data_IF_647655977072
#
_entry.id   IF_647655977072
#
_cell.length_a   1.000
_cell.length_b   1.000
_cell.length_c   1.000
_cell.angle_alpha   90.00
_cell.angle_beta   90.00
_cell.angle_gamma   90.00
#
_symmetry.space_group_name_H-M   'P 1'
#
loop_
_entity.id
_entity.type
_entity.pdbx_description
1 polymer ?
#
# COMPACT_ATOMS: atom_id res chain seq x y z
N UNK A 1 -14.81 18.42 -4.60
CA UNK A 1 -15.04 16.61 -4.99
C UNK A 1 -14.34 15.97 -3.27
N UNK A 2 -15.28 14.64 -3.73
CA UNK A 2 -14.94 14.01 -2.19
C UNK A 2 -13.91 12.89 -3.67
N UNK A 3 -12.64 12.56 -2.80
CA UNK A 3 -11.89 11.69 -3.19
C UNK A 3 -12.98 10.30 -2.81
N UNK A 4 -12.22 9.01 -3.95
CA UNK A 4 -12.73 7.60 -3.64
C UNK A 4 -12.04 7.18 -2.33
N UNK A 5 -12.62 5.99 -1.96
CA UNK A 5 -12.06 5.03 -1.16
C UNK A 5 -12.06 4.11 -1.27
N UNK A 6 -11.17 3.08 -0.70
CA UNK A 6 -11.06 1.76 -1.45
C UNK A 6 -10.44 1.08 -0.06
N UNK A 7 -11.47 -0.38 0.15
CA UNK A 7 -11.11 -1.21 1.57
C UNK A 7 -10.28 -2.45 0.91
N UNK A 8 -9.43 -2.96 2.34
CA UNK A 8 -8.89 -4.08 2.67
C UNK A 8 -9.28 -5.22 3.56
N UNK A 9 -9.81 -6.38 3.24
CA UNK A 9 -10.31 -7.13 4.28
C UNK A 9 -9.63 -7.85 4.86
N UNK A 10 -8.36 -7.63 5.88
CA UNK A 10 -7.29 -8.52 5.90
C UNK A 10 -7.71 -9.55 6.98
N UNK A 11 -6.79 -10.87 6.84
CA UNK A 11 -6.34 -11.85 7.35
C UNK A 11 -4.70 -12.13 8.22
N UNK A 12 -4.84 -12.28 9.29
CA UNK A 12 -3.37 -13.03 9.60
C UNK A 12 -3.95 -14.09 10.18
N UNK A 13 -2.79 -15.14 9.41
CA UNK A 13 -2.70 -16.73 9.52
C UNK A 13 -4.16 -17.15 9.34
N UNK A 14 -4.51 -16.34 8.36
CA UNK A 14 -5.92 -16.97 8.31
C UNK A 14 -7.42 -16.38 8.82
N UNK A 15 -7.29 -15.82 9.79
CA UNK A 15 -8.37 -15.32 10.66
C UNK A 15 -8.49 -14.27 10.27
N UNK A 16 -9.52 -13.56 10.12
CA UNK A 16 -10.03 -12.30 10.23
C UNK A 16 -9.44 -10.92 11.42
N UNK A 17 -8.89 -10.07 10.14
CA UNK A 17 -7.99 -9.34 11.81
C UNK A 17 -8.82 -7.46 11.59
N UNK A 18 -9.65 -7.22 10.53
CA UNK A 18 -10.77 -6.62 10.35
C UNK A 18 -10.58 -5.73 8.71
N UNK A 19 -10.74 -4.50 8.67
CA UNK A 19 -11.11 -3.67 7.28
C UNK A 19 -9.88 -2.75 7.73
N UNK A 20 -9.50 -2.25 7.11
CA UNK A 20 -8.58 -1.13 6.13
C UNK A 20 -9.05 -0.32 5.16
N UNK A 21 -9.47 1.03 5.41
CA UNK A 21 -10.05 1.74 4.79
C UNK A 21 -9.10 3.03 4.04
N UNK A 22 -8.67 3.01 3.06
CA UNK A 22 -7.97 4.16 2.38
C UNK A 22 -8.75 5.22 1.62
N UNK A 23 -8.51 6.71 1.74
CA UNK A 23 -8.81 7.45 0.70
C UNK A 23 -8.04 7.75 0.14
N UNK A 24 -8.05 8.33 -1.23
CA UNK A 24 -6.81 8.16 -2.68
C UNK A 24 -6.88 9.81 -3.22
N UNK A 25 -6.24 10.29 -2.86
CA UNK A 25 -5.66 11.39 -3.41
C UNK A 25 -5.57 12.35 -4.73
N UNK A 26 -6.85 11.26 -5.72
CA UNK A 26 -6.89 11.59 -6.65
C UNK A 26 -7.32 13.05 -7.81
N UNK A 27 -7.35 14.13 -6.37
CA UNK A 27 -7.41 15.49 -6.83
C UNK A 27 -5.63 15.82 -7.10
N UNK A 28 -4.83 15.39 -6.62
CA UNK A 28 -3.30 15.52 -6.64
C UNK A 28 -2.29 14.88 -7.08
N UNK A 29 -3.07 13.35 -6.92
CA UNK A 29 -2.36 12.30 -7.67
C UNK A 29 -3.21 11.45 -8.62
N UNK A 30 -3.97 11.94 -9.43
CA UNK A 30 -5.51 10.93 -10.09
C UNK A 30 -4.59 9.64 -10.78
N UNK A 31 -3.01 9.71 -11.53
CA UNK A 31 -3.08 8.48 -12.39
C UNK A 31 -2.62 7.36 -10.85
N UNK A 32 -1.45 8.06 -10.03
CA UNK A 32 -1.27 7.04 -9.01
C UNK A 32 -2.41 6.03 -8.66
N UNK A 33 -3.41 7.30 -8.28
CA UNK A 33 -4.59 6.90 -7.84
C UNK A 33 -5.99 5.75 -7.76
N UNK A 34 -5.65 6.03 -9.60
CA UNK A 34 -6.57 5.17 -10.45
C UNK A 34 -5.74 3.88 -10.12
N UNK A 35 -4.09 3.77 -10.32
CA UNK A 35 -3.57 2.48 -10.51
C UNK A 35 -3.98 1.49 -9.45
N UNK A 36 -4.32 2.28 -8.03
CA UNK A 36 -4.56 1.73 -7.07
C UNK A 36 -6.30 1.03 -6.62
N UNK A 37 -6.56 2.07 -7.12
CA UNK A 37 -8.15 1.66 -6.92
C UNK A 37 -8.72 0.32 -8.11
N UNK A 38 -8.20 0.77 -9.32
CA UNK A 38 -8.45 -0.39 -9.94
C UNK A 38 -7.45 -1.82 -10.14
N UNK A 39 -6.33 -1.57 -9.20
CA UNK A 39 -5.66 -2.90 -8.50
C UNK A 39 -6.77 -3.41 -7.51
N UNK A 40 -7.44 -2.62 -6.57
CA UNK A 40 -8.18 -2.98 -5.60
C UNK A 40 -9.43 -3.96 -6.09
N UNK A 41 -9.97 -3.16 -7.02
CA UNK A 41 -10.97 -3.29 -8.11
C UNK A 41 -10.97 -4.89 -8.58
N UNK A 42 -9.22 -5.20 -8.74
CA UNK A 42 -8.92 -6.73 -9.80
C UNK A 42 -9.77 -6.43 -10.90
N UNK A 43 -10.27 -5.36 -11.97
CA UNK A 43 -10.73 -5.13 -13.01
C UNK A 43 -10.52 -5.55 -14.11
N UNK A 44 -9.58 -5.32 -14.27
CA UNK A 44 -7.60 -5.94 -15.14
C UNK A 44 -7.86 -7.20 -15.40
N UNK A 45 -8.22 -8.03 -14.14
CA UNK A 45 -7.57 -9.82 -14.36
C UNK A 45 -6.72 -9.60 -13.35
N UNK A 46 -6.25 -9.01 -12.44
CA UNK A 46 -5.27 -8.80 -11.41
C UNK A 46 -5.13 -8.07 -10.33
N UNK A 47 -4.76 -8.17 -9.49
CA UNK A 47 -4.85 -7.16 -8.25
C UNK A 47 -4.65 -7.64 -6.66
N UNK A 48 -4.88 -6.58 -5.90
CA UNK A 48 -4.48 -6.42 -4.64
C UNK A 48 -5.27 -7.70 -3.77
N UNK A 49 -6.74 -8.84 -4.65
CA UNK A 49 -7.03 -9.40 -3.17
C UNK A 49 -5.76 -11.12 -3.47
N UNK A 50 -5.94 -11.44 -2.22
CA UNK A 50 -4.74 -12.26 -2.72
C UNK A 50 -3.57 -12.33 -2.09
N UNK A 51 -3.18 -11.40 -2.26
CA UNK A 51 -1.44 -10.62 -2.30
C UNK A 51 -1.70 -10.72 -0.65
N UNK A 52 -0.24 -10.13 -0.33
CA UNK A 52 -0.28 -10.22 1.06
C UNK A 52 1.31 -8.91 1.55
N UNK A 53 0.98 -8.42 2.84
CA UNK A 53 2.13 -7.52 3.40
C UNK A 53 3.21 -8.53 3.69
N UNK A 54 3.99 -8.56 2.40
CA UNK A 54 5.97 -9.51 2.96
C UNK A 54 6.90 -8.53 3.76
N UNK A 55 6.52 -7.32 3.96
CA UNK A 55 7.28 -6.22 4.58
C UNK A 55 6.97 -5.74 5.60
N UNK A 56 7.28 -5.86 6.97
CA UNK A 56 6.93 -5.43 8.25
C UNK A 56 7.83 -4.42 8.73
N UNK A 57 8.38 -3.24 8.97
CA UNK A 57 9.30 -2.89 9.53
C UNK A 57 9.02 -1.59 10.42
N UNK A 58 8.44 -2.83 12.25
CA UNK A 58 7.87 -1.34 13.25
C UNK A 58 8.35 -0.27 13.30
N UNK A 59 7.74 1.09 13.34
CA UNK A 59 8.23 2.35 13.46
C UNK A 59 8.99 2.63 12.03
N UNK A 60 8.76 2.61 11.06
CA UNK A 60 8.68 2.59 10.17
C UNK A 60 6.96 2.30 8.78
N UNK A 61 7.16 1.43 8.58
CA UNK A 61 6.20 1.14 7.27
C UNK A 61 5.26 -0.90 7.19
N UNK A 62 4.46 -0.51 6.29
CA UNK A 62 3.87 -2.08 5.96
C UNK A 62 4.02 -1.53 4.76
N UNK A 63 4.83 -2.64 4.13
CA UNK A 63 4.93 -2.60 2.38
C UNK A 63 4.26 -4.05 2.01
N UNK A 64 3.64 -3.97 0.85
CA UNK A 64 2.99 -5.03 0.35
C UNK A 64 2.33 -4.78 -1.20
N UNK A 65 1.58 -5.15 -1.76
CA UNK A 65 1.08 -5.00 -3.62
C UNK A 65 1.95 -5.69 -4.31
N UNK A 66 2.78 -6.66 -3.82
CA UNK A 66 3.75 -7.61 -4.71
C UNK A 66 2.34 -8.65 -5.00
N UNK A 67 1.64 -9.14 -5.96
CA UNK A 67 0.58 -10.13 -6.15
C UNK A 67 0.93 -11.15 -7.27
N UNK A 68 2.29 -10.96 -7.78
CA UNK A 68 3.37 -11.64 -8.78
C UNK A 68 3.98 -12.73 -8.10
N UNK A 69 4.89 -12.21 -7.37
CA UNK A 69 5.93 -12.93 -6.50
C UNK A 69 5.81 -12.83 -5.14
N UNK A 70 5.13 -11.92 -4.55
CA UNK A 70 4.65 -11.66 -3.16
C UNK A 70 5.91 -11.72 -2.37
N UNK A 71 7.28 -11.14 -2.73
CA UNK A 71 8.44 -11.13 -1.90
C UNK A 71 9.22 -10.10 -2.04
N UNK A 72 8.40 -9.04 -3.11
CA UNK A 72 8.88 -7.68 -3.08
C UNK A 72 9.49 -7.59 -4.40
N UNK A 73 9.88 -8.48 -4.94
CA UNK A 73 10.66 -8.57 -6.63
C UNK A 73 9.45 -8.18 -7.88
N UNK A 74 8.34 -8.32 -7.55
CA UNK A 74 7.55 -8.31 -8.50
C UNK A 74 6.13 -7.41 -8.21
N UNK A 75 4.98 -7.88 -9.22
CA UNK A 75 3.91 -6.97 -9.22
C UNK A 75 3.94 -5.66 -10.51
N UNK A 76 2.77 -4.85 -10.67
CA UNK A 76 2.73 -4.59 -12.07
C UNK A 76 1.79 -3.63 -11.74
N UNK A 77 1.48 -2.50 -12.92
CA UNK A 77 0.53 -1.49 -12.59
C UNK A 77 -0.19 -1.63 -13.17
N UNK A 78 -1.76 -1.03 -13.73
CA UNK A 78 -2.50 -1.04 -14.70
C UNK A 78 -2.37 -0.39 -16.26
N UNK A 79 -0.96 0.38 -16.43
CA UNK A 79 0.02 1.00 -17.13
C UNK A 79 0.79 0.05 -17.97
N UNK A 80 0.88 -0.83 -17.31
CA UNK A 80 1.95 -2.08 -18.13
C UNK A 80 3.15 -2.48 -16.68
N UNK A 81 4.09 -2.60 -16.82
CA UNK A 81 4.99 -3.07 -15.60
C UNK A 81 5.02 -1.96 -14.77
N UNK A 82 5.63 -0.99 -15.10
CA UNK A 82 5.94 0.77 -14.42
C UNK A 82 5.64 1.44 -14.97
N UNK A 83 5.27 2.58 -13.96
CA UNK A 83 4.79 3.95 -14.61
C UNK A 83 5.99 5.02 -14.11
N UNK A 84 5.69 6.30 -14.22
CA UNK A 84 6.69 7.37 -13.68
C UNK A 84 6.20 7.80 -12.65
N UNK A 85 6.83 8.43 -11.61
CA UNK A 85 6.63 9.44 -10.68
C UNK A 85 5.76 9.98 -11.11
N UNK A 86 4.33 10.38 -10.69
CA UNK A 86 3.30 11.45 -10.91
C UNK A 86 3.61 12.91 -10.48
N UNK A 87 3.93 12.92 -9.11
CA UNK A 87 4.53 14.28 -8.23
C UNK A 87 4.89 14.08 -7.25
N UNK A 88 5.65 14.86 -6.52
CA UNK A 88 6.04 14.76 -4.67
C UNK A 88 5.62 16.06 -4.41
N UNK A 89 3.81 16.60 -4.56
CA UNK A 89 3.49 17.45 -3.57
C UNK A 89 3.16 17.06 -2.49
N UNK A 90 3.06 16.06 -1.81
CA UNK A 90 2.61 15.12 -0.35
C UNK A 90 3.70 14.78 -0.01
N UNK A 91 4.19 15.25 1.16
CA UNK A 91 5.44 14.61 2.19
C UNK A 91 4.78 13.56 3.28
N UNK A 92 5.79 12.84 3.42
CA UNK A 92 5.56 11.91 4.68
C UNK A 92 5.73 12.45 5.73
N UNK A 93 4.40 13.26 6.58
CA UNK A 93 4.25 14.38 7.62
C UNK A 93 3.86 13.20 8.53
N UNK A 94 3.58 12.07 8.30
CA UNK A 94 3.37 11.76 9.52
C UNK A 94 2.72 9.87 9.14
N UNK A 95 2.05 9.17 10.63
CA UNK A 95 1.52 7.74 10.13
C UNK A 95 0.25 7.39 9.32
N UNK A 96 -0.06 6.54 9.30
CA UNK A 96 -0.91 6.44 8.29
C UNK A 96 -0.91 6.79 6.94
N UNK A 97 -0.12 7.19 6.12
CA UNK A 97 0.05 7.76 4.86
C UNK A 97 -0.09 6.39 3.71
N UNK A 98 -0.27 6.52 2.43
CA UNK A 98 -0.19 5.45 1.45
C UNK A 98 1.13 6.43 0.79
N UNK A 99 1.71 5.71 0.35
CA UNK A 99 2.39 5.70 -0.55
C UNK A 99 3.28 4.42 -1.42
N UNK A 100 3.77 5.01 -2.73
CA UNK A 100 4.39 4.03 -3.54
C UNK A 100 5.61 3.17 -2.97
N UNK A 101 6.02 2.24 -3.06
CA UNK A 101 7.16 1.46 -3.04
C UNK A 101 7.88 1.60 -4.58
N UNK A 102 8.86 1.75 -4.78
CA UNK A 102 9.81 1.84 -6.15
C UNK A 102 10.93 1.13 -5.85
N UNK A 103 11.87 0.79 -7.25
CA UNK A 103 13.16 0.43 -6.93
C UNK A 103 14.03 1.58 -7.59
N UNK A 104 13.83 2.75 -7.20
CA UNK A 104 14.42 4.09 -8.09
C UNK A 104 13.64 5.21 -8.83
N UNK A 105 13.82 5.83 -9.02
CA UNK A 105 12.94 6.99 -10.20
C UNK A 105 11.72 6.49 -11.30
N UNK A 106 11.00 6.31 -11.53
CA UNK A 106 9.81 5.99 -12.34
C UNK A 106 9.52 5.06 -12.41
N UNK A 107 9.76 3.84 -11.44
CA UNK A 107 9.71 2.49 -11.40
C UNK A 107 8.73 2.13 -10.65
N UNK A 108 7.53 2.83 -10.17
CA UNK A 108 6.04 2.58 -9.37
C UNK A 108 5.13 1.28 -10.50
N UNK A 109 4.97 0.69 -9.79
CA UNK A 109 4.17 -0.77 -10.18
C UNK A 109 3.06 -1.00 -9.35
N UNK A 110 2.75 -1.77 -8.48
CA UNK A 110 1.68 -2.09 -7.87
C UNK A 110 2.17 -2.37 -6.20
N UNK A 111 3.29 -2.10 -5.97
CA UNK A 111 4.13 -2.42 -4.50
C UNK A 111 3.05 -0.68 -3.46
N UNK A 112 3.05 -0.65 -2.60
CA UNK A 112 3.00 0.21 -1.72
C UNK A 112 3.71 0.20 -0.37
N UNK A 113 3.55 1.29 0.34
CA UNK A 113 3.21 0.94 2.03
C UNK A 113 2.82 1.96 2.75
N UNK A 114 2.69 1.41 3.53
CA UNK A 114 1.42 2.33 4.86
C UNK A 114 2.45 2.88 5.98
N UNK A 115 2.99 3.84 6.01
CA UNK A 115 3.48 4.38 6.98
C UNK A 115 2.72 4.42 8.51
N UNK A 116 3.48 4.15 9.45
CA UNK A 116 3.93 4.35 11.09
C UNK A 116 4.00 5.17 11.63
N UNK A 117 5.22 6.18 11.27
CA UNK A 117 5.60 7.20 12.23
C UNK A 117 6.03 8.52 10.72
N UNK A 118 6.28 9.17 10.88
CA UNK A 118 6.33 10.34 10.11
C UNK A 118 7.87 9.73 9.51
N UNK A 119 8.26 9.81 7.98
CA UNK A 119 9.30 9.54 7.32
C UNK A 119 9.90 10.47 6.29
N UNK A 120 10.05 11.71 6.44
CA UNK A 120 10.64 12.44 5.88
C UNK A 120 11.53 11.70 4.42
N UNK A 121 12.71 11.38 5.11
CA UNK A 121 13.72 10.92 4.05
C UNK A 121 12.78 10.46 3.02
N UNK A 122 11.95 10.06 2.96
CA UNK A 122 11.60 9.34 1.38
C UNK A 122 10.55 10.45 1.09
N UNK A 123 10.97 11.77 0.93
CA UNK A 123 10.29 12.84 0.30
C UNK A 123 11.05 13.09 -0.60
N UNK A 124 10.68 13.15 -1.92
CA UNK A 124 10.91 13.68 -3.16
C UNK A 124 11.31 12.43 -3.65
N UNK A 125 11.19 11.11 -3.09
CA UNK A 125 11.59 9.84 -3.85
C UNK A 125 10.33 8.53 -4.05
N UNK A 126 9.48 8.85 -3.22
CA UNK A 126 8.01 7.84 -3.41
C UNK A 126 6.83 8.79 -3.26
N UNK A 127 5.73 8.82 -4.01
CA UNK A 127 4.87 9.26 -4.30
C UNK A 127 3.65 8.90 -3.33
N UNK A 128 3.48 9.94 -2.40
CA UNK A 128 2.48 9.55 -1.21
C UNK A 128 1.13 9.61 -2.16
N UNK A 129 0.51 9.13 -2.34
CA UNK A 129 -1.26 9.39 -2.96
C UNK A 129 -2.54 8.80 -2.17
N UNK A 130 -2.61 8.83 -1.12
CA UNK A 130 -3.60 8.02 -0.04
C UNK A 130 -2.89 8.48 1.49
N UNK A 131 -4.18 8.17 2.05
CA UNK A 131 -4.27 7.78 3.43
C UNK A 131 -5.10 6.83 4.38
N UNK A 132 -4.86 6.16 5.58
CA UNK A 132 -5.51 5.24 6.07
C UNK A 132 -6.90 6.78 6.77
N UNK A 133 -8.53 5.86 6.37
CA UNK A 133 -9.48 6.69 7.34
C UNK A 133 -9.62 6.27 8.28
N UNK A 134 -9.93 4.92 8.37
CA UNK A 134 -10.44 3.63 8.80
C UNK A 134 -9.92 2.37 8.93
N UNK A 135 -9.28 1.78 10.46
CA UNK A 135 -8.79 0.49 10.04
C UNK A 135 -7.92 1.15 10.87
N UNK A 136 -7.22 2.02 11.41
CA UNK A 136 -5.92 2.47 12.09
C UNK A 136 -5.20 1.10 12.83
N UNK A 137 -6.29 0.72 14.08
CA UNK A 137 -6.01 -0.62 14.95
C UNK A 137 -5.27 -1.55 14.17
N UNK A 138 -6.27 -1.66 13.07
CA UNK A 138 -5.83 -2.97 11.86
C UNK A 138 -4.41 -2.75 11.36
N UNK A 139 -4.10 -1.22 11.13
CA UNK A 139 -2.60 -1.24 11.07
C UNK A 139 -1.51 -1.26 12.08
N UNK A 140 -1.93 -0.77 13.20
CA UNK A 140 -0.80 -1.33 14.26
C UNK A 140 -0.46 -2.36 14.46
N UNK A 141 -1.75 -3.28 14.82
CA UNK A 141 -1.64 -4.84 14.54
C UNK A 141 -0.56 -5.87 13.79
N UNK A 142 -0.86 -5.22 12.69
CA UNK A 142 0.35 -6.06 11.75
C UNK A 142 1.27 -5.51 11.87
N UNK A 143 1.70 -4.49 12.07
CA UNK A 143 3.28 -3.59 12.41
C UNK A 143 3.41 -4.63 13.87
N UNK A 144 2.50 -4.99 14.20
CA UNK A 144 2.86 -5.96 15.94
C UNK A 144 3.53 -7.48 14.87
N UNK A 145 3.25 -7.87 14.12
CA UNK A 145 4.13 -8.91 13.36
C UNK A 145 5.38 -8.78 12.73
N UNK A 146 5.57 -7.20 12.79
CA UNK A 146 7.06 -7.36 11.77
C UNK A 146 8.26 -7.21 12.59
N UNK A 147 9.64 -7.21 11.77
CA UNK A 147 10.66 -6.94 12.16
C UNK A 147 11.58 -6.05 11.62
N UNK A 148 12.12 -5.62 12.44
CA UNK A 148 13.55 -4.96 11.67
C UNK A 148 15.27 -6.12 11.82
N UNK A 149 16.45 -5.54 11.11
CA UNK A 149 15.98 -4.64 9.88
C UNK A 149 14.98 -4.99 8.51
N UNK A 150 15.49 -6.18 8.59
CA UNK A 150 14.97 -6.97 7.08
C UNK A 150 13.21 -6.98 6.87
N UNK A 151 12.55 -6.53 7.78
CA UNK A 151 10.98 -6.12 7.94
C UNK A 151 10.20 -7.90 8.03
N UNK A 152 10.97 -9.32 8.21
CA UNK A 152 10.47 -10.40 7.85
C UNK A 152 9.13 -10.48 8.58
N UNK A 153 7.94 -11.03 8.46
CA UNK A 153 6.74 -10.80 9.27
C UNK A 153 6.69 -12.69 10.14
N UNK A 154 6.09 -12.23 11.42
CA UNK A 154 6.10 -13.65 12.21
C UNK A 154 4.86 -14.17 11.73
N UNK A 155 4.15 -13.70 11.19
CA UNK A 155 2.64 -14.47 10.56
C UNK A 155 2.47 -14.20 9.09
N UNK A 156 1.65 -14.31 8.53
CA UNK A 156 1.21 -14.74 7.08
C UNK A 156 0.49 -13.56 7.42
N UNK A 157 -0.28 -12.78 6.50
CA UNK A 157 -0.86 -11.37 6.54
C UNK A 157 -1.54 -11.09 5.18
N UNK A 158 -2.60 -11.33 4.81
CA UNK A 158 -3.24 -11.32 3.34
C UNK A 158 -4.35 -10.74 3.14
N UNK A 159 -4.06 -9.68 2.38
CA UNK A 159 -5.17 -9.33 1.92
C UNK A 159 -6.26 -10.07 1.17
N UNK A 160 -7.11 -10.69 2.02
CA UNK A 160 -8.67 -11.23 1.82
C UNK A 160 -9.21 -10.92 0.45
N UNK A 161 -9.72 -9.50 0.76
CA UNK A 161 -10.31 -9.08 -0.44
C UNK A 161 -10.57 -7.48 -0.19
N UNK A 162 -10.25 -7.11 -1.81
CA UNK A 162 -10.64 -5.41 -1.57
C UNK A 162 -11.09 -5.16 -2.64
N UNK A 163 -11.45 -3.74 -2.65
CA UNK A 163 -12.72 -3.14 -3.52
C UNK A 163 -12.56 -1.67 -3.40
N UNK A 164 -13.35 -1.17 -4.30
CA UNK A 164 -14.18 0.65 -4.01
C UNK A 164 -14.92 0.68 -3.17
N UNK A 165 -14.98 1.46 -2.66
CA UNK A 165 -16.61 2.01 -1.42
C UNK A 165 -17.09 3.07 -2.27
#
# INVERSE_FOLDING_TARGET
>A
MSNSKVYFDIDIDGQDAGRIVFELFEDVTPKTAKNFIELSTGEHGFGYAGSSFHRVIPQFMLQGGDFTAGNGTGGKSIYGEKFADENFQLKHTGPYLLSMANAGPNTNGSQFFVTTVPTPWLDGKHVVFGKVVEGTEVVDKIEGYGSSPAGKTSAKITVRASGKL
#
